data_IF_505156780480
#
_entry.id   IF_505156780480
#
_cell.length_a   1.000
_cell.length_b   1.000
_cell.length_c   1.000
_cell.angle_alpha   90.00
_cell.angle_beta   90.00
_cell.angle_gamma   90.00
#
_symmetry.space_group_name_H-M   'P 1'
#
loop_
_entity.id
_entity.type
_entity.pdbx_description
1 polymer ?
#
# COMPACT_ATOMS: atom_id res chain seq x y z
N UNK A 1 -11.30 14.87 25.17
CA UNK A 1 -10.64 14.78 23.67
C UNK A 1 -9.30 15.01 23.49
N UNK A 2 -8.28 14.52 23.31
CA UNK A 2 -7.23 14.72 22.50
C UNK A 2 -6.98 15.64 21.58
N UNK A 3 -6.35 16.14 21.36
CA UNK A 3 -6.38 17.48 19.79
C UNK A 3 -5.93 16.24 19.24
N UNK A 4 -5.74 15.59 17.92
CA UNK A 4 -5.09 14.91 16.56
C UNK A 4 -4.37 16.29 16.29
N UNK A 5 -3.16 15.94 16.41
CA UNK A 5 -1.71 17.12 14.83
C UNK A 5 -3.00 17.01 13.55
N UNK A 6 -2.67 18.18 12.93
CA UNK A 6 -3.31 18.36 11.57
C UNK A 6 -2.77 17.90 10.84
N UNK A 7 -1.47 17.86 11.27
CA UNK A 7 0.06 17.70 10.13
C UNK A 7 1.43 17.03 10.48
N UNK A 8 1.59 16.09 9.46
CA UNK A 8 2.61 15.27 9.54
C UNK A 8 3.78 15.22 8.21
N UNK A 9 5.03 14.78 9.22
CA UNK A 9 5.87 14.72 7.59
C UNK A 9 6.27 13.51 7.76
N UNK A 10 6.02 13.01 5.78
CA UNK A 10 6.03 11.91 5.56
C UNK A 10 6.92 11.66 4.64
N UNK A 11 7.59 10.58 4.64
CA UNK A 11 8.65 9.85 3.22
C UNK A 11 7.45 9.89 2.15
N UNK A 12 8.21 11.09 0.93
CA UNK A 12 7.36 10.76 -0.44
C UNK A 12 7.83 9.28 -1.04
N UNK A 13 7.06 8.94 -2.10
CA UNK A 13 6.71 7.91 -2.91
C UNK A 13 8.26 7.49 -3.66
N UNK A 14 8.57 8.19 -3.89
CA UNK A 14 9.96 8.39 -4.40
C UNK A 14 11.33 7.42 -3.66
N UNK A 15 11.07 8.10 -2.46
CA UNK A 15 12.43 7.43 -1.20
C UNK A 15 11.96 6.50 -1.33
N UNK A 16 10.27 5.82 -1.04
CA UNK A 16 10.36 4.47 -0.67
C UNK A 16 10.61 3.44 -1.90
N UNK A 17 10.28 4.12 -2.84
CA UNK A 17 10.27 3.40 -4.49
C UNK A 17 12.02 3.05 -4.34
N UNK A 18 13.03 3.69 -3.73
CA UNK A 18 14.54 3.57 -3.85
C UNK A 18 14.76 2.88 -2.87
N UNK A 19 14.22 1.84 -2.03
CA UNK A 19 14.23 0.45 -1.45
C UNK A 19 14.67 -0.51 -2.15
N UNK A 20 15.95 -1.09 -1.55
CA UNK A 20 16.44 -2.80 -2.43
C UNK A 20 14.80 -3.83 -2.08
N UNK A 21 14.02 -3.71 -1.15
CA UNK A 21 13.13 -4.90 -1.43
C UNK A 21 11.83 -3.77 -0.63
N UNK A 22 11.03 -3.99 -0.62
CA UNK A 22 9.48 -3.72 -0.14
C UNK A 22 8.55 -4.53 0.07
N UNK A 23 8.21 -4.60 1.90
CA UNK A 23 7.43 -5.59 2.59
C UNK A 23 6.08 -4.50 2.83
N UNK A 24 5.15 -5.08 2.12
CA UNK A 24 3.91 -4.43 2.58
C UNK A 24 2.64 -5.41 3.37
N UNK A 25 2.19 -5.27 4.95
CA UNK A 25 1.43 -5.61 5.54
C UNK A 25 -0.01 -4.95 5.20
N UNK A 26 -1.02 -6.10 5.25
CA UNK A 26 -2.16 -5.65 5.11
C UNK A 26 -2.61 -6.77 6.08
N UNK A 27 -3.97 -6.35 6.56
CA UNK A 27 -4.64 -6.84 7.62
C UNK A 27 -6.27 -6.45 7.65
N UNK A 28 -7.37 -7.73 7.53
CA UNK A 28 -8.72 -7.80 7.58
C UNK A 28 -9.47 -6.76 6.69
N UNK A 29 -10.57 -7.41 6.15
CA UNK A 29 -12.01 -7.12 5.30
C UNK A 29 -11.59 -6.02 4.59
N UNK A 30 -11.70 -4.49 5.29
CA UNK A 30 -11.42 -3.43 4.78
C UNK A 30 -10.91 -3.06 4.27
N UNK A 31 -9.44 -3.53 3.68
CA UNK A 31 -8.58 -3.68 3.00
C UNK A 31 -8.58 -4.63 1.72
N UNK A 32 -9.49 -5.41 1.71
CA UNK A 32 -9.38 -6.13 0.46
C UNK A 32 -9.81 -5.36 -0.93
N UNK A 33 -10.42 -4.71 -1.13
CA UNK A 33 -10.91 -3.96 -2.27
C UNK A 33 -9.78 -3.23 -3.01
N UNK A 34 -9.10 -2.72 -1.78
CA UNK A 34 -8.10 -1.27 -2.20
C UNK A 34 -6.28 -2.35 -2.21
N UNK A 35 -6.48 -3.62 -1.78
CA UNK A 35 -5.08 -4.62 -2.16
C UNK A 35 -5.23 -5.00 -3.77
N UNK A 36 -7.10 -5.15 -3.68
CA UNK A 36 -7.18 -5.77 -5.13
C UNK A 36 -6.69 -4.74 -6.49
N UNK A 37 -6.90 -3.59 -6.38
CA UNK A 37 -7.09 -2.21 -6.63
C UNK A 37 -5.04 -2.06 -6.69
N UNK A 38 -4.47 -1.96 -5.75
CA UNK A 38 -3.26 -1.81 -5.31
C UNK A 38 -2.19 -2.93 -6.48
N UNK A 39 -2.80 -4.33 -6.79
CA UNK A 39 -2.48 -5.13 -7.71
C UNK A 39 -2.34 -5.13 -8.73
N UNK A 40 -3.81 -5.09 -8.85
CA UNK A 40 -4.27 -5.69 -10.46
C UNK A 40 -5.00 -4.29 -11.14
N UNK A 41 -5.44 -3.14 -10.32
CA UNK A 41 -5.64 -1.78 -11.06
C UNK A 41 -4.41 -1.10 -11.96
N UNK A 42 -4.87 -0.02 -12.41
CA UNK A 42 -3.87 0.82 -13.20
C UNK A 42 -3.16 1.78 -12.15
N UNK A 43 -1.84 1.96 -12.31
CA UNK A 43 -1.08 2.79 -11.52
C UNK A 43 -1.33 4.47 -11.28
N UNK A 44 -2.18 4.63 -10.81
CA UNK A 44 -2.73 6.23 -10.32
C UNK A 44 -1.78 6.71 -8.87
N UNK A 45 -2.41 7.88 -8.91
CA UNK A 45 -1.91 8.82 -7.61
C UNK A 45 -3.15 8.76 -7.09
N UNK A 46 -4.57 7.99 -7.43
CA UNK A 46 -5.97 7.75 -6.45
C UNK A 46 -5.74 6.65 -5.39
N UNK A 47 -4.60 5.49 -6.14
CA UNK A 47 -4.17 4.62 -5.67
C UNK A 47 -2.79 4.49 -5.33
N UNK A 48 -2.07 4.91 -3.92
CA UNK A 48 -0.61 5.54 -4.05
C UNK A 48 0.03 4.14 -3.76
N UNK A 49 -0.59 3.12 -3.64
CA UNK A 49 -0.12 1.23 -3.14
C UNK A 49 0.30 1.16 -5.07
N UNK A 50 -0.43 1.39 -5.89
CA UNK A 50 -0.12 0.74 -7.08
C UNK A 50 0.99 0.85 -7.57
N UNK A 51 1.56 1.97 -7.36
CA UNK A 51 2.93 2.54 -8.01
C UNK A 51 4.06 1.53 -7.80
N UNK A 52 3.93 0.32 -6.91
CA UNK A 52 4.42 -0.32 -6.16
C UNK A 52 4.69 -1.77 -7.25
N UNK A 53 4.00 -1.83 -7.82
CA UNK A 53 3.93 -2.74 -9.47
C UNK A 53 4.96 -2.35 -9.99
N UNK A 54 5.54 -1.48 -10.38
CA UNK A 54 6.49 -1.21 -10.58
C UNK A 54 7.88 -0.97 -10.04
N UNK A 55 7.81 -1.41 -8.81
CA UNK A 55 8.94 -1.98 -8.10
C UNK A 55 9.43 -3.45 -8.21
N UNK A 56 10.79 -3.60 -8.65
CA UNK A 56 11.47 -5.35 -9.10
C UNK A 56 11.40 -5.99 -7.78
N UNK A 57 11.14 -5.66 -6.36
CA UNK A 57 11.14 -6.66 -5.33
C UNK A 57 10.25 -5.97 -4.34
N UNK A 58 9.03 -6.31 -4.19
CA UNK A 58 8.27 -6.04 -3.25
C UNK A 58 7.42 -7.46 -3.19
N UNK A 59 7.40 -7.84 -1.66
CA UNK A 59 6.43 -8.97 -0.94
C UNK A 59 5.25 -8.41 -0.63
N UNK A 60 4.08 -9.14 -0.55
CA UNK A 60 2.69 -8.48 -0.14
C UNK A 60 2.91 -9.70 1.13
N UNK A 61 2.66 -9.60 2.47
CA UNK A 61 1.69 -10.03 3.37
C UNK A 61 0.44 -10.13 3.66
N UNK A 62 -0.15 -10.79 3.25
CA UNK A 62 -1.78 -10.53 3.57
C UNK A 62 -2.05 -11.43 4.73
N UNK A 63 -3.35 -11.47 5.58
CA UNK A 63 -4.14 -12.23 5.57
C UNK A 63 -5.17 -12.89 5.00
N UNK A 64 -5.83 -13.57 5.43
CA UNK A 64 -6.81 -14.29 4.08
C UNK A 64 -8.11 -13.68 4.15
N UNK A 65 -8.91 -12.92 5.02
CA UNK A 65 -9.33 -11.57 4.87
C UNK A 65 -9.36 -10.34 3.90
N UNK A 66 -8.14 -9.86 3.69
CA UNK A 66 -7.43 -8.50 2.89
C UNK A 66 -7.28 -9.43 1.46
N UNK A 67 -7.13 -10.47 1.44
CA UNK A 67 -6.79 -11.53 0.27
C UNK A 67 -7.86 -11.84 -0.41
N UNK A 68 -9.33 -11.53 0.35
CA UNK A 68 -10.36 -12.91 -0.38
C UNK A 68 -10.57 -11.97 -1.91
N UNK A 69 -10.10 -10.75 -2.55
CA UNK A 69 -10.48 -10.39 -3.76
C UNK A 69 -8.90 -10.59 -4.56
N UNK A 70 -8.13 -11.36 -4.28
CA UNK A 70 -7.39 -11.66 -5.61
C UNK A 70 -7.23 -12.72 -6.23
#
# INVERSE_FOLDING_TARGET
MDEVPTDAVSMGIRTVMNARAILLFAQGDIKANIIREAIYGPVTEAVPASVLQLHPNVTLYLDAEAAKYL
#
